data_IF_566310411290
#
_entry.id   IF_566310411290
#
_cell.length_a   1.000
_cell.length_b   1.000
_cell.length_c   1.000
_cell.angle_alpha   90.00
_cell.angle_beta   90.00
_cell.angle_gamma   90.00
#
_symmetry.space_group_name_H-M   'P 1'
#
loop_
_entity.id
_entity.type
_entity.pdbx_description
1 polymer ?
#
# COMPACT_ATOMS: atom_id res chain seq x y z
N UNK A 1 21.59 -33.64 17.94
CA UNK A 1 21.22 -32.37 18.29
C UNK A 1 21.40 -31.68 16.87
N UNK A 2 20.79 -31.16 16.36
CA UNK A 2 21.01 -30.52 14.87
C UNK A 2 20.02 -28.41 15.36
N UNK A 3 20.81 -27.64 15.72
CA UNK A 3 20.11 -26.48 15.82
C UNK A 3 20.05 -25.51 14.36
N UNK A 4 18.76 -25.66 14.12
CA UNK A 4 18.89 -24.94 13.01
C UNK A 4 18.39 -23.48 13.06
N UNK A 5 19.06 -22.29 13.54
CA UNK A 5 19.03 -21.00 13.76
C UNK A 5 18.46 -20.67 12.41
N UNK A 6 16.80 -20.47 12.51
CA UNK A 6 16.87 -19.79 11.37
C UNK A 6 16.77 -18.19 12.08
N UNK A 7 17.30 -17.49 10.61
CA UNK A 7 17.77 -16.16 10.51
C UNK A 7 16.58 -15.23 10.51
N UNK A 8 15.81 -15.02 11.98
CA UNK A 8 14.68 -13.71 11.75
C UNK A 8 14.99 -12.48 11.20
N UNK A 9 14.57 -12.40 10.05
CA UNK A 9 14.63 -11.13 8.99
C UNK A 9 14.17 -10.24 10.01
N UNK A 10 14.96 -9.35 10.89
CA UNK A 10 14.23 -8.34 11.80
C UNK A 10 13.88 -7.13 11.11
N UNK A 11 13.15 -7.50 9.58
CA UNK A 11 12.46 -6.34 8.90
C UNK A 11 11.09 -6.32 8.81
N UNK A 12 9.83 -7.48 9.31
CA UNK A 12 8.55 -6.98 9.32
C UNK A 12 7.94 -6.34 10.23
N UNK A 13 7.48 -5.15 9.85
CA UNK A 13 6.50 -3.96 10.45
C UNK A 13 5.33 -4.41 10.15
N UNK A 14 4.32 -4.17 10.87
CA UNK A 14 2.78 -3.95 11.06
C UNK A 14 2.24 -4.16 9.53
N UNK A 15 1.27 -4.79 8.86
CA UNK A 15 0.90 -4.70 7.69
C UNK A 15 -0.46 -4.22 8.10
N UNK A 16 -1.03 -2.97 7.35
CA UNK A 16 -2.33 -2.50 7.44
C UNK A 16 -3.05 -2.85 6.19
N UNK A 17 -4.43 -3.21 6.26
CA UNK A 17 -5.41 -3.13 4.46
C UNK A 17 -5.81 -2.37 5.18
N UNK A 18 -6.66 -1.52 4.13
CA UNK A 18 -7.94 -1.25 3.98
C UNK A 18 -8.98 -1.19 2.98
N UNK A 19 -10.15 -1.59 2.81
CA UNK A 19 -10.87 -1.82 1.73
C UNK A 19 -11.98 -1.35 1.62
N UNK A 20 -13.08 -0.85 0.64
CA UNK A 20 -14.01 -0.16 0.66
C UNK A 20 -14.71 0.40 -0.34
N UNK A 21 -15.66 -0.01 0.20
CA UNK A 21 -17.20 0.84 -1.24
C UNK A 21 -17.24 1.96 -1.23
N UNK A 22 -17.70 2.40 -2.36
CA UNK A 22 -18.06 4.43 -1.99
C UNK A 22 -17.38 4.92 -1.52
N UNK A 23 -16.13 4.74 -1.24
CA UNK A 23 -15.39 5.45 -0.69
C UNK A 23 -14.62 6.86 -1.53
N UNK A 24 -14.47 8.35 -1.00
CA UNK A 24 -13.98 9.36 -2.07
C UNK A 24 -12.98 8.59 -3.52
N UNK A 25 -12.43 7.51 -3.39
CA UNK A 25 -11.81 7.85 -4.56
C UNK A 25 -11.79 6.04 -5.23
N UNK A 26 -12.05 5.78 -6.27
CA UNK A 26 -11.14 4.27 -6.43
C UNK A 26 -10.05 4.15 -7.16
N UNK A 27 -8.98 3.58 -6.08
CA UNK A 27 -7.58 3.59 -5.89
C UNK A 27 -7.40 2.32 -5.72
N UNK A 28 -6.41 1.03 -5.75
CA UNK A 28 -5.70 0.43 -5.53
C UNK A 28 -4.09 0.84 -5.31
N UNK A 29 -3.45 0.78 -4.00
CA UNK A 29 -2.40 1.47 -3.79
C UNK A 29 -1.71 0.54 -2.66
N UNK A 30 -0.33 0.40 -2.65
CA UNK A 30 0.71 0.16 -1.73
C UNK A 30 1.16 1.01 -1.21
N UNK A 31 1.42 1.73 0.10
CA UNK A 31 2.55 2.58 0.50
C UNK A 31 2.93 2.04 1.61
N UNK A 32 4.85 1.88 1.48
CA UNK A 32 5.58 1.49 2.28
C UNK A 32 6.73 2.40 2.88
N UNK A 33 6.18 3.03 4.22
CA UNK A 33 6.43 3.28 4.98
C UNK A 33 8.25 3.08 5.74
N UNK A 34 9.66 3.75 4.91
CA UNK A 34 10.64 3.99 5.08
C UNK A 34 10.72 3.92 6.76
N UNK A 35 11.54 3.48 7.83
CA UNK A 35 11.99 3.61 9.00
C UNK A 35 13.41 5.40 8.93
N UNK A 36 13.21 6.22 9.83
CA UNK A 36 13.61 7.04 9.75
C UNK A 36 15.37 6.49 9.98
N UNK A 37 15.97 7.35 9.14
CA UNK A 37 17.36 7.11 9.26
C UNK A 37 17.92 7.60 10.59
N UNK A 38 18.47 6.60 11.34
CA UNK A 38 18.60 6.92 12.98
C UNK A 38 20.12 7.61 12.83
N UNK A 39 21.09 7.87 12.01
CA UNK A 39 22.16 8.97 11.91
C UNK A 39 21.38 10.76 11.73
N UNK A 40 20.83 10.90 11.83
CA UNK A 40 20.05 12.07 11.26
C UNK A 40 19.40 12.86 12.31
N UNK A 41 19.90 14.09 13.58
CA UNK A 41 19.71 14.38 14.23
C UNK A 41 18.39 14.37 14.92
N UNK A 42 17.87 13.77 16.14
CA UNK A 42 16.23 13.56 16.76
C UNK A 42 16.19 15.24 16.25
N UNK A 43 16.86 16.43 16.70
CA UNK A 43 16.40 17.98 16.48
C UNK A 43 15.57 17.77 15.50
N UNK A 44 15.59 17.56 14.11
CA UNK A 44 14.76 17.82 13.14
C UNK A 44 13.38 16.92 12.86
N UNK A 45 12.02 17.39 12.86
CA UNK A 45 11.21 17.19 12.41
C UNK A 45 10.89 16.28 10.85
N UNK A 46 11.36 15.75 10.55
CA UNK A 46 11.61 14.86 9.31
C UNK A 46 10.14 13.83 9.31
N UNK A 47 9.57 14.31 8.29
CA UNK A 47 8.70 12.61 8.04
C UNK A 47 8.87 11.75 7.21
N UNK A 48 8.95 10.66 7.93
CA UNK A 48 9.50 9.52 7.10
C UNK A 48 9.35 9.37 5.72
N UNK A 49 10.63 8.92 5.02
CA UNK A 49 10.06 8.60 3.49
C UNK A 49 9.37 7.55 3.28
N UNK A 50 8.57 7.32 2.05
CA UNK A 50 7.19 6.67 1.77
C UNK A 50 7.69 6.60 0.25
N UNK A 51 7.63 5.13 -0.03
CA UNK A 51 7.45 3.72 -1.21
C UNK A 51 5.82 4.30 -1.57
N UNK A 52 5.07 4.52 -2.82
CA UNK A 52 4.10 4.62 -3.11
C UNK A 52 4.43 3.50 -4.46
N UNK A 53 3.29 2.50 -4.53
CA UNK A 53 2.99 1.86 -5.70
C UNK A 53 1.55 1.70 -5.98
N UNK A 54 1.14 2.64 -6.68
CA UNK A 54 -0.61 2.67 -7.04
C UNK A 54 -0.44 1.42 -8.76
N UNK A 55 -2.03 0.86 -8.46
CA UNK A 55 -1.28 -0.52 -9.58
C UNK A 55 -3.27 0.02 -9.99
N UNK A 56 -4.01 0.72 -9.45
CA UNK A 56 -5.13 1.01 -10.00
C UNK A 56 -5.47 2.72 -10.37
N UNK A 57 -5.69 3.48 -10.59
CA UNK A 57 -6.69 3.59 -12.38
C UNK A 57 -5.38 3.38 -13.01
N UNK A 58 -4.29 4.30 -12.61
CA UNK A 58 -3.12 3.79 -13.70
C UNK A 58 -1.92 3.52 -12.53
N UNK A 59 -0.96 2.81 -13.22
CA UNK A 59 0.24 2.37 -12.71
C UNK A 59 1.16 3.94 -12.28
N UNK A 60 1.45 3.88 -11.22
CA UNK A 60 2.46 4.44 -10.55
C UNK A 60 3.46 4.15 -9.21
N UNK A 61 4.43 4.52 -9.46
CA UNK A 61 5.35 4.37 -9.07
C UNK A 61 6.07 5.61 -8.19
N UNK A 62 6.44 6.02 -6.72
CA UNK A 62 6.45 7.39 -6.23
C UNK A 62 7.83 7.10 -5.31
N UNK A 63 8.81 7.95 -4.74
CA UNK A 63 9.34 7.71 -3.83
C UNK A 63 9.69 9.09 -3.07
N UNK A 64 8.86 9.07 -2.26
CA UNK A 64 9.04 10.30 -1.03
C UNK A 64 10.16 10.51 -0.20
N UNK A 65 10.72 11.38 -0.22
CA UNK A 65 11.80 11.86 0.32
C UNK A 65 11.87 12.97 0.99
N UNK A 66 12.36 13.12 2.24
CA UNK A 66 12.55 14.51 3.07
C UNK A 66 13.94 14.64 2.68
N UNK A 67 14.28 15.68 2.42
CA UNK A 67 15.73 16.31 1.91
C UNK A 67 15.55 17.47 3.09
N UNK A 68 16.78 17.76 3.58
CA UNK A 68 17.25 18.90 4.53
C UNK A 68 17.06 20.30 3.77
N UNK A 69 16.91 21.21 4.65
CA UNK A 69 17.09 22.04 4.22
C UNK A 69 18.45 22.75 4.18
N UNK A 70 18.84 23.75 2.86
CA UNK A 70 20.39 24.26 3.47
C UNK A 70 20.54 24.70 4.45
N UNK A 71 19.86 25.01 5.70
CA UNK A 71 20.38 25.39 6.55
C UNK A 71 20.01 25.34 7.97
N UNK A 72 20.45 24.91 9.04
CA UNK A 72 19.68 24.26 9.88
C UNK A 72 18.66 24.57 10.31
N UNK A 73 17.98 25.89 10.13
CA UNK A 73 16.53 26.29 10.66
C UNK A 73 15.86 25.91 9.40
N UNK A 74 16.13 25.56 8.29
CA UNK A 74 15.14 25.49 7.35
C UNK A 74 14.39 24.39 7.49
N UNK A 75 13.02 24.18 7.59
CA UNK A 75 11.93 22.92 7.36
C UNK A 75 12.45 21.88 6.45
N UNK A 76 12.82 20.65 6.66
CA UNK A 76 12.93 19.77 5.66
C UNK A 76 12.02 19.66 4.71
N UNK A 77 12.27 19.85 3.35
CA UNK A 77 11.38 19.64 1.97
C UNK A 77 10.89 18.08 2.00
N UNK A 78 9.86 17.93 1.54
CA UNK A 78 9.38 16.15 1.15
C UNK A 78 9.37 16.40 -0.60
N UNK A 79 10.20 15.76 -0.68
CA UNK A 79 10.66 15.94 -2.81
C UNK A 79 9.91 14.42 -3.13
N UNK A 80 8.80 13.89 -4.17
CA UNK A 80 8.44 12.96 -4.59
C UNK A 80 9.25 13.19 -6.11
N UNK A 81 9.71 12.00 -6.19
CA UNK A 81 10.44 11.16 -7.53
C UNK A 81 9.83 10.42 -8.08
N UNK A 82 9.11 10.08 -9.09
CA UNK A 82 8.39 9.05 -9.47
C UNK A 82 7.86 8.83 -10.98
N UNK A 83 7.39 7.65 -11.62
CA UNK A 83 6.96 7.40 -12.68
C UNK A 83 5.40 6.42 -12.70
N UNK A 84 5.15 7.34 -14.06
CA UNK A 84 3.60 6.43 -14.11
C UNK A 84 3.72 6.05 -15.59
N UNK A 85 2.69 4.83 -15.60
CA UNK A 85 2.56 4.45 -16.92
C UNK A 85 0.92 4.36 -17.20
N UNK A 86 0.82 4.95 -18.55
CA UNK A 86 -0.86 5.57 -18.74
C UNK A 86 -0.70 4.29 -19.85
N UNK A 87 -2.26 3.31 -19.28
CA UNK A 87 -2.72 2.33 -20.04
C UNK A 87 -3.16 3.11 -21.05
N UNK A 88 -2.52 2.60 -22.44
CA UNK A 88 -3.27 2.37 -23.85
C UNK A 88 -4.67 1.53 -24.47
N UNK A 89 -4.94 2.63 -25.05
CA UNK A 89 -6.59 2.28 -25.00
C UNK A 89 -6.36 0.59 -26.01
N UNK A 90 -5.16 0.18 -26.67
CA UNK A 90 -4.87 -0.83 -27.36
C UNK A 90 -4.19 -2.28 -25.96
N UNK A 91 -4.40 -1.96 -25.02
CA UNK A 91 -3.76 -2.98 -24.17
C UNK A 91 -5.16 -3.71 -23.27
N UNK A 92 -4.31 -5.11 -23.84
CA UNK A 92 -5.58 -6.32 -23.37
C UNK A 92 -6.48 -5.68 -22.21
N UNK A 93 -7.58 -6.21 -22.02
CA UNK A 93 -8.56 -6.73 -20.45
C UNK A 93 -8.27 -7.17 -19.78
N UNK A 94 -8.27 -6.75 -18.59
CA UNK A 94 -7.45 -8.00 -17.35
C UNK A 94 -8.23 -9.75 -17.44
N UNK A 95 -9.24 -9.61 -18.30
CA UNK A 95 -10.21 -10.72 -18.71
C UNK A 95 -9.35 -11.65 -20.13
N UNK A 96 -9.17 -10.32 -21.04
CA UNK A 96 -8.60 -10.91 -22.39
C UNK A 96 -6.86 -11.95 -21.76
N UNK A 97 -6.34 -11.19 -21.22
CA UNK A 97 -5.19 -11.35 -20.49
C UNK A 97 -4.91 -12.49 -19.73
N UNK A 98 -6.11 -12.73 -18.84
CA UNK A 98 -6.12 -14.32 -18.07
C UNK A 98 -6.53 -15.55 -18.71
N UNK A 99 -7.79 -15.23 -19.95
CA UNK A 99 -7.80 -16.15 -20.75
C UNK A 99 -6.93 -16.69 -21.36
N UNK A 100 -5.92 -15.61 -22.39
CA UNK A 100 -5.06 -16.17 -23.37
C UNK A 100 -4.12 -16.79 -22.41
N UNK A 101 -3.59 -16.22 -20.99
CA UNK A 101 -2.62 -16.94 -20.77
C UNK A 101 -2.95 -18.54 -20.20
N UNK A 102 -4.27 -18.58 -19.86
CA UNK A 102 -4.56 -20.06 -20.15
C UNK A 102 -4.79 -20.81 -21.16
N UNK A 103 -5.19 -20.23 -22.12
CA UNK A 103 -4.75 -20.94 -23.68
C UNK A 103 -3.79 -21.27 -23.96
N UNK A 104 -2.62 -20.64 -23.43
CA UNK A 104 -1.37 -20.82 -23.83
C UNK A 104 -0.47 -21.73 -22.41
N UNK A 105 -0.95 -22.10 -21.37
CA UNK A 105 -0.73 -22.88 -20.12
C UNK A 105 -0.08 -22.16 -19.24
N UNK A 106 0.20 -21.08 -19.19
CA UNK A 106 0.58 -20.34 -18.07
C UNK A 106 0.04 -19.64 -16.99
N UNK A 107 0.20 -20.07 -15.73
CA UNK A 107 -0.15 -20.46 -14.94
C UNK A 107 0.32 -18.76 -14.09
N UNK A 108 1.08 -18.36 -14.29
CA UNK A 108 1.68 -17.18 -13.41
C UNK A 108 0.51 -15.91 -13.25
N UNK A 109 -0.30 -15.38 -13.83
CA UNK A 109 -1.48 -15.07 -13.26
C UNK A 109 -2.89 -15.97 -12.52
N UNK A 110 -2.56 -17.32 -12.04
CA UNK A 110 -3.24 -17.61 -11.14
C UNK A 110 -2.73 -18.04 -9.79
N UNK A 111 -3.54 -17.87 -8.89
CA UNK A 111 -3.09 -18.53 -7.78
C UNK A 111 -3.48 -19.82 -7.65
N UNK A 112 -2.15 -20.20 -6.86
CA UNK A 112 -1.75 -21.88 -6.73
C UNK A 112 -2.75 -22.18 -5.07
N UNK A 113 -2.69 -23.21 -5.41
CA UNK A 113 -3.64 -24.08 -4.57
C UNK A 113 -3.25 -23.24 -2.85
N UNK A 114 -1.96 -23.82 -2.82
CA UNK A 114 -1.41 -23.59 -1.25
C UNK A 114 -1.64 -22.26 -0.78
N UNK A 115 -1.16 -21.32 -1.28
CA UNK A 115 -1.46 -20.24 -1.26
C UNK A 115 -3.19 -19.64 -1.17
N UNK A 116 -3.82 -20.38 -2.06
CA UNK A 116 -5.72 -20.22 -1.78
C UNK A 116 -5.80 -20.55 -0.35
N UNK A 117 -5.34 -21.34 0.32
CA UNK A 117 -5.67 -22.54 1.62
C UNK A 117 -5.09 -21.56 2.64
N UNK A 118 -4.15 -21.15 2.69
CA UNK A 118 -3.34 -20.47 3.87
C UNK A 118 -4.49 -18.79 3.38
N UNK A 119 -4.54 -18.21 2.50
CA UNK A 119 -5.33 -16.95 2.62
C UNK A 119 -7.00 -17.26 3.18
N UNK A 120 -7.22 -18.19 3.18
CA UNK A 120 -9.01 -18.48 4.01
C UNK A 120 -8.23 -18.67 5.12
N UNK A 121 -7.31 -19.64 5.36
CA UNK A 121 -7.02 -19.54 7.17
C UNK A 121 -6.64 -18.34 7.60
N UNK A 122 -6.21 -17.34 7.05
CA UNK A 122 -6.01 -16.11 7.62
C UNK A 122 -7.33 -15.35 7.67
N UNK A 123 -8.29 -15.50 7.10
CA UNK A 123 -9.29 -15.06 6.64
C UNK A 123 -10.50 -15.35 7.45
N UNK A 124 -10.70 -16.71 7.79
CA UNK A 124 -12.04 -17.53 8.15
C UNK A 124 -12.03 -16.89 9.80
N UNK A 125 -10.78 -16.46 10.50
CA UNK A 125 -11.35 -16.18 12.24
C UNK A 125 -11.62 -14.73 12.04
N UNK A 126 -11.27 -13.84 11.07
CA UNK A 126 -12.18 -12.54 11.12
C UNK A 126 -13.63 -12.66 10.78
N UNK A 127 -13.79 -13.50 9.86
CA UNK A 127 -15.38 -14.07 9.60
C UNK A 127 -16.08 -14.47 10.24
N UNK A 128 -15.61 -15.33 10.99
CA UNK A 128 -16.71 -15.80 12.31
C UNK A 128 -16.72 -15.01 13.37
N UNK A 129 -15.73 -13.95 13.61
CA UNK A 129 -16.16 -12.90 14.41
C UNK A 129 -17.35 -12.19 14.39
N UNK A 130 -17.71 -12.13 15.33
CA UNK A 130 -19.26 -11.24 15.33
C UNK A 130 -18.65 -9.54 15.71
N UNK A 131 -18.08 -9.31 14.71
CA UNK A 131 -17.24 -7.88 14.66
C UNK A 131 -18.44 -6.67 14.81
N UNK A 132 -18.85 -5.62 15.66
CA UNK A 132 -19.90 -4.97 15.08
C UNK A 132 -19.38 -4.21 13.33
N UNK A 133 -20.50 -3.86 13.56
CA UNK A 133 -20.65 -3.01 11.64
C UNK A 133 -21.02 -1.94 11.75
N UNK A 134 -19.68 -1.27 11.40
CA UNK A 134 -20.22 0.20 11.59
C UNK A 134 -20.36 1.34 9.93
N UNK A 135 -21.46 1.96 10.54
CA UNK A 135 -21.95 2.61 9.03
C UNK A 135 -21.34 3.95 9.00
N UNK A 136 -21.07 4.48 7.42
CA UNK A 136 -20.30 5.58 7.38
C UNK A 136 -21.08 6.29 6.14
N UNK A 137 -21.09 7.22 6.24
CA UNK A 137 -21.36 8.16 4.55
C UNK A 137 -20.73 7.74 3.67
N UNK A 138 -21.57 7.53 2.20
CA UNK A 138 -20.35 7.74 0.97
C UNK A 138 -19.85 8.75 1.06
N UNK A 139 -18.75 8.52 -0.04
CA UNK A 139 -17.66 9.71 0.00
C UNK A 139 -16.95 10.08 1.09
N UNK A 140 -16.95 9.23 2.23
CA UNK A 140 -16.04 9.04 2.90
C UNK A 140 -14.99 7.84 3.46
N UNK A 141 -14.39 8.38 4.69
CA UNK A 141 -12.84 7.67 3.94
C UNK A 141 -13.03 6.01 4.91
N UNK A 142 -14.10 5.77 5.15
CA UNK A 142 -14.74 5.06 6.31
C UNK A 142 -15.34 5.20 7.80
N UNK A 143 -15.65 4.69 9.04
CA UNK A 143 -16.25 4.74 9.97
C UNK A 143 -15.00 5.89 11.24
N UNK A 144 -15.57 5.95 12.04
CA UNK A 144 -14.61 6.89 12.53
C UNK A 144 -13.46 5.85 13.80
N UNK A 145 -14.13 4.36 13.64
CA UNK A 145 -13.57 3.25 14.34
C UNK A 145 -12.53 3.01 13.45
N UNK A 146 -12.01 3.20 11.99
CA UNK A 146 -10.85 3.07 11.16
C UNK A 146 -10.08 3.53 12.25
N UNK A 147 -9.70 5.01 12.81
CA UNK A 147 -8.50 5.73 13.58
C UNK A 147 -8.19 4.55 14.49
N UNK A 148 -8.65 3.60 15.10
CA UNK A 148 -7.93 2.50 16.23
C UNK A 148 -7.28 1.86 15.22
N UNK A 149 -7.17 1.42 13.83
CA UNK A 149 -6.52 0.73 13.73
C UNK A 149 -5.72 1.34 12.42
N UNK A 150 -4.55 2.07 12.95
CA UNK A 150 -4.19 2.97 11.45
C UNK A 150 -2.78 2.95 11.64
N UNK A 151 -1.97 2.92 10.66
CA UNK A 151 -0.24 2.96 10.42
C UNK A 151 -0.17 4.11 11.26
N UNK A 152 1.76 3.72 11.79
CA UNK A 152 2.43 5.01 12.14
C UNK A 152 2.38 6.84 11.26
N UNK A 153 1.72 7.36 11.64
CA UNK A 153 1.85 8.34 10.64
C UNK A 153 -0.36 8.67 9.88
N UNK A 154 -0.76 7.31 10.65
CA UNK A 154 -2.02 7.63 9.72
C UNK A 154 -2.55 6.54 8.63
N UNK A 155 -3.88 7.02 8.05
CA UNK A 155 -4.24 6.68 6.68
C UNK A 155 -3.16 7.77 5.51
N UNK A 156 -3.00 7.03 4.72
CA UNK A 156 -3.14 7.70 3.14
C UNK A 156 -4.17 7.42 2.32
N UNK A 157 -4.60 8.80 2.12
CA UNK A 157 -5.71 8.97 1.41
C UNK A 157 -5.42 9.17 -0.07
N UNK A 158 -5.58 8.22 -1.12
CA UNK A 158 -5.46 8.87 -2.17
C UNK A 158 -5.89 10.06 -2.87
N UNK A 159 -5.49 11.39 -3.33
CA UNK A 159 -5.85 11.99 -3.86
C UNK A 159 -6.13 11.83 -5.30
N UNK A 160 -7.56 12.11 -6.17
CA UNK A 160 -7.51 12.13 -7.58
C UNK A 160 -6.18 12.66 -7.81
N UNK A 161 -4.92 12.46 -9.03
CA UNK A 161 -3.91 13.39 -9.16
C UNK A 161 -5.01 15.49 -9.63
N UNK A 162 -4.18 15.85 -9.16
CA UNK A 162 -3.70 17.23 -9.82
C UNK A 162 -2.89 16.73 -11.00
N UNK A 163 -3.60 15.98 -11.60
CA UNK A 163 -2.96 15.90 -13.08
C UNK A 163 -2.88 17.43 -13.79
N UNK A 164 -1.28 17.52 -14.27
CA UNK A 164 -1.08 18.82 -15.15
C UNK A 164 -0.82 19.92 -13.69
N UNK A 165 0.25 20.45 -13.85
CA UNK A 165 1.28 21.55 -14.18
C UNK A 165 2.79 21.40 -14.56
#
# INVERSE_FOLDING_TARGET
>A
MASTTLARTACAGPFYLRAGKCLPTTCTEVVVGLRRATALNQKLDLKPNALRLQISPEILFALGLSVLGADEQRPGQSVAIGACRQQSADEPSAYERVLRDAMQGDATLFARQDYAEEAWRIVDPVLKADTPVHEYKPETWGPPEVDRVTPHGGWHNPRPEEASS
#
